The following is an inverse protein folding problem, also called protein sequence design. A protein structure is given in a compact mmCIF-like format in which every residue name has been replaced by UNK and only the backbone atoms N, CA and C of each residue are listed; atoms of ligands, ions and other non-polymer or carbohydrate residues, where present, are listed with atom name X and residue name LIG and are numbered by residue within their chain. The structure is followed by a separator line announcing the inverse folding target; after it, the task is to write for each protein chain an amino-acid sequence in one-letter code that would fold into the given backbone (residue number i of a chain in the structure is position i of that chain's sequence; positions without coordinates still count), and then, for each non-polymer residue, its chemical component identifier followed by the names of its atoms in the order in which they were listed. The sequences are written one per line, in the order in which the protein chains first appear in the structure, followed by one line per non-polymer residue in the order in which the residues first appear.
data_IF_190576660538
#
_entry.id   IF_190576660538
#
_cell.length_a   1.000
_cell.length_b   1.000
_cell.length_c   1.000
_cell.angle_alpha   90.00
_cell.angle_beta   90.00
_cell.angle_gamma   90.00
#
_symmetry.space_group_name_H-M   'P 1'
#
loop_
_entity.id
_entity.type
_entity.pdbx_description
1 polymer ?
#
# COMPACT_ATOMS: atom_id res chain seq x y z
N UNK A 1 23.08 -18.13 -1.97
CA UNK A 1 22.30 -17.64 -1.00
C UNK A 1 20.87 -18.60 -1.65
N UNK A 2 20.20 -19.23 -1.08
CA UNK A 2 19.02 -20.56 -0.81
C UNK A 2 17.98 -19.40 -0.93
N UNK A 3 17.79 -18.73 -2.10
CA UNK A 3 16.79 -17.85 -2.51
C UNK A 3 14.99 -18.19 -2.45
N UNK A 4 15.11 -19.46 -2.15
CA UNK A 4 13.69 -19.82 -2.81
C UNK A 4 12.92 -20.13 -1.35
N UNK A 5 11.55 -19.33 -1.31
CA UNK A 5 10.87 -19.40 -0.21
C UNK A 5 9.84 -20.57 -0.72
N UNK A 6 9.88 -21.40 0.38
CA UNK A 6 9.14 -23.16 0.02
C UNK A 6 7.38 -22.25 0.15
N UNK A 7 7.04 -22.41 -0.71
CA UNK A 7 5.57 -21.87 -1.20
C UNK A 7 4.51 -22.97 -0.99
N UNK A 8 4.70 -24.03 -0.60
CA UNK A 8 3.77 -25.08 -0.49
C UNK A 8 3.31 -24.99 1.05
N UNK A 9 3.89 -24.47 1.86
CA UNK A 9 3.63 -23.94 3.44
C UNK A 9 2.54 -22.64 3.52
N UNK A 10 2.02 -21.99 1.88
CA UNK A 10 1.00 -21.22 2.12
C UNK A 10 -0.62 -21.67 1.79
N UNK A 11 -1.07 -20.86 2.61
CA UNK A 11 -2.23 -21.25 2.39
C UNK A 11 -3.13 -21.42 1.06
N UNK A 12 -3.67 -22.59 0.95
CA UNK A 12 -4.45 -23.06 -0.68
C UNK A 12 -5.53 -21.97 -0.81
N UNK A 13 -5.49 -21.47 -2.17
CA UNK A 13 -6.61 -20.99 -2.59
C UNK A 13 -6.35 -19.02 -2.37
N UNK A 14 -5.68 -18.86 -1.86
CA UNK A 14 -4.99 -17.38 -1.63
C UNK A 14 -4.12 -16.93 -2.86
N UNK A 15 -4.41 -15.75 -3.32
CA UNK A 15 -3.29 -15.60 -4.49
C UNK A 15 -1.89 -15.03 -4.02
N UNK A 16 -1.24 -15.45 -5.38
CA UNK A 16 0.51 -16.04 -4.92
C UNK A 16 1.08 -14.81 -5.95
N UNK A 17 2.15 -14.02 -5.56
CA UNK A 17 2.89 -13.19 -6.35
C UNK A 17 4.51 -13.50 -6.05
N UNK A 18 5.27 -14.08 -7.09
CA UNK A 18 6.51 -13.97 -7.35
C UNK A 18 7.61 -12.81 -7.58
N UNK A 19 8.15 -12.21 -6.51
CA UNK A 19 9.02 -10.76 -7.00
C UNK A 19 9.87 -10.61 -5.89
N UNK A 20 11.12 -10.14 -6.99
CA UNK A 20 12.10 -9.45 -6.50
C UNK A 20 12.24 -8.10 -6.60
N UNK A 21 13.78 -7.42 -6.43
CA UNK A 21 13.68 -6.12 -6.82
C UNK A 21 13.38 -5.32 -7.90
N UNK A 22 13.16 -6.02 -8.81
CA UNK A 22 12.77 -5.96 -10.18
C UNK A 22 12.08 -6.15 -10.61
N UNK A 23 11.35 -7.00 -10.78
CA UNK A 23 10.07 -7.45 -11.42
C UNK A 23 9.24 -8.83 -10.59
N UNK A 24 7.94 -8.65 -10.74
CA UNK A 24 7.49 -10.18 -10.56
C UNK A 24 6.15 -10.86 -11.20
N UNK A 25 5.85 -11.64 -10.86
CA UNK A 25 5.10 -12.70 -11.18
C UNK A 25 4.05 -13.09 -10.46
N UNK A 26 2.58 -12.94 -11.03
CA UNK A 26 1.38 -13.81 -10.57
C UNK A 26 1.12 -15.25 -11.12
N UNK A 27 1.41 -15.76 -9.80
CA UNK A 27 1.40 -17.26 -9.99
C UNK A 27 0.15 -18.49 -9.95
N UNK A 28 -0.32 -17.32 -8.96
CA UNK A 28 -1.86 -17.86 -8.53
C UNK A 28 -2.93 -17.14 -8.71
N UNK A 29 -3.58 -16.61 -9.02
CA UNK A 29 -4.59 -15.79 -8.75
C UNK A 29 -5.70 -16.18 -7.72
N UNK A 30 -6.00 -15.17 -6.73
CA UNK A 30 -6.69 -15.56 -6.02
C UNK A 30 -7.92 -15.33 -5.69
N UNK A 31 -9.27 -14.98 -5.45
CA UNK A 31 -10.17 -15.55 -5.66
C UNK A 31 -11.18 -13.97 -5.47
N UNK A 32 -11.84 -13.18 -6.21
CA UNK A 32 -12.08 -12.19 -6.27
C UNK A 32 -13.32 -11.97 -4.90
N UNK A 33 -13.39 -10.79 -4.29
CA UNK A 33 -14.02 -10.62 -3.52
C UNK A 33 -14.39 -8.88 -3.17
N UNK A 34 -15.46 -9.00 -4.04
CA UNK A 34 -16.04 -7.59 -4.27
C UNK A 34 -15.84 -6.78 -2.90
N UNK A 35 -15.34 -5.05 -3.20
CA UNK A 35 -15.59 -4.19 -1.59
C UNK A 35 -17.38 -3.47 -2.34
N UNK A 36 -18.07 -3.24 -0.82
CA UNK A 36 -19.07 -2.55 -0.47
C UNK A 36 -18.55 -1.11 -1.65
N UNK A 37 -19.66 -0.51 -2.09
CA UNK A 37 -19.06 0.64 -2.76
C UNK A 37 -18.53 1.72 -1.96
N UNK A 38 -18.76 2.01 -0.26
CA UNK A 38 -18.95 3.01 0.78
C UNK A 38 -17.42 2.69 0.86
N UNK A 39 -17.15 1.30 1.25
CA UNK A 39 -15.73 1.21 1.93
C UNK A 39 -15.13 1.19 0.59
N UNK A 40 -15.18 1.17 -0.73
CA UNK A 40 -14.17 0.93 -1.62
C UNK A 40 -13.95 2.60 -1.82
N UNK A 41 -14.62 3.31 -1.72
CA UNK A 41 -14.48 5.22 -2.03
C UNK A 41 -13.66 5.11 -0.88
N UNK A 42 -13.58 5.10 0.84
CA UNK A 42 -13.06 5.40 1.87
C UNK A 42 -11.30 5.09 1.21
N UNK A 43 -11.22 4.07 0.59
CA UNK A 43 -9.91 3.04 1.05
C UNK A 43 -9.42 3.85 -0.37
N UNK A 44 -10.19 3.87 -1.49
CA UNK A 44 -9.47 4.92 -2.95
C UNK A 44 -9.28 6.48 -2.50
N UNK A 45 -9.78 7.04 -1.22
CA UNK A 45 -9.40 8.46 -0.76
C UNK A 45 -8.34 8.09 0.24
N UNK A 46 -8.36 7.25 0.85
CA UNK A 46 -7.42 7.13 1.63
C UNK A 46 -6.14 6.70 1.39
N UNK A 47 -5.53 5.66 -0.36
CA UNK A 47 -5.05 5.67 -1.14
C UNK A 47 -4.47 7.11 -1.85
N UNK A 48 -5.12 7.73 -2.26
CA UNK A 48 -5.29 8.87 -2.89
C UNK A 48 -4.47 10.08 -1.97
N UNK A 49 -4.54 10.30 -0.68
CA UNK A 49 -4.03 11.09 0.41
C UNK A 49 -2.59 10.57 0.42
N UNK A 50 -2.60 9.39 0.84
CA UNK A 50 -0.87 8.80 0.98
C UNK A 50 0.06 8.93 0.12
N UNK A 51 -0.03 8.19 -1.66
CA UNK A 51 0.36 9.25 -2.97
C UNK A 51 0.87 10.37 -2.83
N UNK A 52 -0.43 11.35 -2.32
CA UNK A 52 0.38 12.75 -2.62
C UNK A 52 0.82 12.78 -1.76
N UNK A 53 0.88 12.56 -0.95
CA UNK A 53 1.52 13.12 0.79
C UNK A 53 3.29 12.62 0.21
N UNK A 54 3.37 11.37 0.32
CA UNK A 54 4.61 10.48 -0.44
C UNK A 54 5.37 11.53 -1.43
N UNK A 55 4.81 11.74 -2.82
CA UNK A 55 5.05 12.41 -4.05
C UNK A 55 5.60 14.07 -3.59
N UNK A 56 4.81 14.46 -2.80
CA UNK A 56 4.93 15.60 -2.48
C UNK A 56 6.60 15.95 -1.58
N UNK A 57 6.44 14.75 -0.48
CA UNK A 57 7.34 14.87 0.47
C UNK A 57 8.85 14.47 -0.08
N UNK A 58 8.88 13.59 -0.97
CA UNK A 58 9.83 13.64 -2.04
C UNK A 58 10.26 14.84 -3.08
N UNK A 59 8.95 15.60 -3.69
CA UNK A 59 9.26 16.80 -4.53
C UNK A 59 10.04 18.26 -3.59
N UNK A 60 9.39 18.04 -2.10
CA UNK A 60 9.85 19.39 -1.32
C UNK A 60 10.47 18.75 -0.01
N UNK A 61 11.48 18.22 0.20
CA UNK A 61 11.83 17.88 1.66
C UNK A 61 11.91 18.87 2.08
N UNK A 62 11.87 20.18 2.56
CA UNK A 62 11.99 21.06 3.38
C UNK A 62 10.77 21.58 3.72
N UNK A 63 9.91 20.99 3.10
CA UNK A 63 8.13 21.48 3.28
C UNK A 63 7.98 20.90 4.63
N UNK A 64 7.45 21.85 5.86
CA UNK A 64 7.25 21.36 7.42
C UNK A 64 6.17 19.99 6.86
N UNK A 65 5.95 18.74 7.90
CA UNK A 65 5.07 17.94 7.64
C UNK A 65 3.61 18.56 7.50
N UNK A 66 2.40 18.39 6.95
CA UNK A 66 1.25 18.70 7.45
C UNK A 66 0.83 18.01 8.96
N UNK A 67 1.32 18.69 9.48
CA UNK A 67 1.33 18.49 11.10
C UNK A 67 -0.29 19.01 11.18
N UNK A 68 -1.31 18.76 11.82
CA UNK A 68 -2.51 18.62 12.11
C UNK A 68 -2.84 20.25 12.06
N UNK A 69 -3.72 20.44 11.24
CA UNK A 69 -4.23 21.92 11.53
C UNK A 69 -5.02 21.41 12.78
N UNK A 70 -4.78 21.73 13.57
CA UNK A 70 -5.70 21.37 14.73
C UNK A 70 -4.61 21.63 16.38
N UNK A 71 -3.35 21.08 16.14
CA UNK A 71 -2.47 22.02 17.40
C UNK A 71 -2.65 23.48 18.08
N UNK A 72 -3.23 22.86 18.84
CA UNK A 72 -3.27 24.55 20.21
C UNK A 72 -1.94 25.17 19.71
N UNK A 73 -2.69 26.76 19.25
CA UNK A 73 -2.18 27.89 19.86
C UNK A 73 -2.13 28.39 21.11
N UNK A 74 -1.00 27.78 22.03
CA UNK A 74 -0.72 28.25 23.36
C UNK A 74 0.22 28.41 23.61
N UNK A 75 0.17 29.75 23.35
CA UNK A 75 1.46 30.94 23.62
C UNK A 75 1.39 32.21 23.69
#
# INVERSE_FOLDING_TARGET
MDVDFPTDVLPEGTGLLLADAYDAEIVRMGPETRLAPARRKVIVHKFARHAALRLQALRDPRRPPLVGIGAESDD
#
